data_IF_354308607179
#
_entry.id   IF_354308607179
#
_cell.length_a   1.000
_cell.length_b   1.000
_cell.length_c   1.000
_cell.angle_alpha   90.00
_cell.angle_beta   90.00
_cell.angle_gamma   90.00
#
_symmetry.space_group_name_H-M   'P 1'
#
loop_
_entity.id
_entity.type
_entity.pdbx_description
1 polymer ?
#
# COMPACT_ATOMS: atom_id res chain seq x y z
N UNK A 1 -3.02 23.64 -10.89
CA UNK A 1 -3.23 22.90 -10.36
C UNK A 1 -4.51 22.14 -11.08
N UNK A 2 -4.02 20.68 -11.49
CA UNK A 2 -5.05 19.77 -12.33
C UNK A 2 -6.34 19.52 -11.37
N UNK A 3 -7.30 19.14 -12.34
CA UNK A 3 -8.86 18.73 -11.67
C UNK A 3 -8.56 17.77 -10.09
N UNK A 4 -7.71 16.13 -10.65
CA UNK A 4 -7.83 15.09 -9.32
C UNK A 4 -7.05 15.69 -8.05
N UNK A 5 -5.94 16.25 -8.28
CA UNK A 5 -5.17 16.92 -7.13
C UNK A 5 -5.82 17.46 -6.53
N UNK A 6 -6.95 18.95 -6.45
CA UNK A 6 -7.50 19.72 -6.08
C UNK A 6 -8.63 18.60 -5.27
N UNK A 7 -9.20 17.78 -5.96
CA UNK A 7 -10.12 16.48 -5.60
C UNK A 7 -9.67 15.87 -4.18
N UNK A 8 -8.49 15.42 -4.55
CA UNK A 8 -7.52 14.39 -3.54
C UNK A 8 -7.11 15.20 -2.37
N UNK A 9 -6.62 16.58 -2.27
CA UNK A 9 -6.64 17.20 -1.25
C UNK A 9 -8.09 17.84 -0.29
N UNK A 10 -9.22 17.62 -0.90
CA UNK A 10 -10.74 18.01 -0.39
C UNK A 10 -10.79 16.40 0.29
N UNK A 11 -10.79 15.33 -0.03
CA UNK A 11 -11.05 13.88 0.45
C UNK A 11 -9.94 13.83 1.66
N UNK A 12 -8.74 14.34 1.25
CA UNK A 12 -7.82 14.46 2.49
C UNK A 12 -7.95 14.85 3.88
N UNK A 13 -8.94 16.21 3.41
CA UNK A 13 -8.99 17.03 4.76
C UNK A 13 -10.28 16.69 5.41
N UNK A 14 -11.29 15.53 5.06
CA UNK A 14 -12.03 14.48 5.93
C UNK A 14 -11.52 13.54 6.05
N UNK A 15 -10.59 12.90 5.58
CA UNK A 15 -9.96 11.20 5.89
C UNK A 15 -9.22 11.47 6.84
N UNK A 16 -8.47 12.52 6.86
CA UNK A 16 -7.14 12.93 7.70
C UNK A 16 -5.80 11.62 7.40
N UNK A 17 -5.91 11.03 6.80
CA UNK A 17 -4.75 9.78 6.29
C UNK A 17 -3.31 10.67 7.08
N UNK A 18 -2.67 9.49 7.16
CA UNK A 18 -1.07 9.77 7.96
C UNK A 18 -0.27 10.06 6.48
N UNK A 19 -0.46 9.64 5.32
CA UNK A 19 0.16 9.94 4.13
C UNK A 19 -0.77 9.30 2.96
N UNK A 20 -0.27 10.04 1.73
CA UNK A 20 -1.13 9.87 0.10
C UNK A 20 0.35 9.69 -0.46
N UNK A 21 0.27 8.82 -1.53
CA UNK A 21 1.18 8.01 -2.16
C UNK A 21 -0.21 7.71 -3.67
N UNK A 22 0.47 8.48 -4.65
CA UNK A 22 0.25 8.25 -6.09
C UNK A 22 0.62 7.28 -6.91
N UNK A 23 -0.08 6.09 -7.13
CA UNK A 23 0.31 5.02 -7.84
C UNK A 23 0.72 5.39 -9.35
N UNK A 24 1.80 4.65 -9.72
CA UNK A 24 2.34 4.40 -10.63
C UNK A 24 2.19 2.81 -11.44
N UNK A 25 1.80 2.28 -11.03
CA UNK A 25 1.98 0.74 -11.22
C UNK A 25 2.88 -0.04 -11.88
N UNK A 26 4.05 0.23 -11.34
CA UNK A 26 5.54 -0.40 -11.07
C UNK A 26 5.54 -1.60 -10.68
N UNK A 27 6.11 -2.66 -10.62
CA UNK A 27 6.67 -3.86 -10.21
C UNK A 27 7.57 -3.61 -9.26
N UNK A 28 8.30 -2.12 -9.52
CA UNK A 28 8.64 -1.78 -8.15
C UNK A 28 7.87 -1.30 -6.96
N UNK A 29 6.41 -0.59 -7.11
CA UNK A 29 5.99 0.14 -6.33
C UNK A 29 5.01 -1.03 -5.83
N UNK A 30 4.21 -2.33 -6.84
CA UNK A 30 4.32 -3.67 -6.20
C UNK A 30 4.27 -4.25 -4.77
N UNK A 31 6.32 -4.48 -5.03
CA UNK A 31 7.00 -4.63 -3.97
C UNK A 31 7.16 -3.73 -2.95
N UNK A 32 7.47 -2.68 -2.85
CA UNK A 32 6.77 -1.73 -1.88
C UNK A 32 5.92 -1.82 -1.29
N UNK A 33 4.46 -1.85 -1.71
CA UNK A 33 3.36 -2.16 -1.45
C UNK A 33 3.55 -2.96 -0.17
N UNK A 34 3.90 -4.21 -1.00
CA UNK A 34 4.28 -5.80 -0.10
C UNK A 34 4.76 -5.59 1.00
N UNK A 35 6.33 -4.63 0.99
CA UNK A 35 6.79 -4.60 2.27
C UNK A 35 6.36 -4.07 3.28
N UNK A 36 5.32 -2.89 3.04
CA UNK A 36 4.95 -2.25 4.13
C UNK A 36 4.01 -2.76 4.46
N UNK A 37 3.19 -4.03 3.83
CA UNK A 37 2.41 -4.86 4.73
C UNK A 37 2.75 -6.00 5.34
N UNK A 38 4.40 -6.59 5.33
CA UNK A 38 4.74 -7.41 6.05
C UNK A 38 5.62 -6.83 7.03
N UNK A 39 5.54 -5.60 6.84
CA UNK A 39 6.90 -4.71 7.87
C UNK A 39 5.93 -3.89 8.46
N UNK A 40 5.09 -3.07 8.09
CA UNK A 40 4.92 -1.51 8.60
C UNK A 40 3.77 -1.74 9.10
N UNK A 41 2.55 -2.15 8.11
CA UNK A 41 1.22 -1.75 8.39
C UNK A 41 0.70 -3.06 8.91
N UNK A 42 -0.21 -3.59 10.63
CA UNK A 42 -0.54 -4.30 10.83
C UNK A 42 -2.39 -4.11 11.11
N UNK A 43 -2.90 -5.28 11.57
CA UNK A 43 -4.70 -5.53 11.69
C UNK A 43 -4.17 -5.98 13.22
N UNK A 44 -4.62 -5.64 13.95
CA UNK A 44 -4.52 -6.33 15.98
C UNK A 44 -2.77 -6.74 16.23
N UNK A 45 -2.19 -5.87 15.80
CA UNK A 45 -1.11 -5.99 16.32
C UNK A 45 0.33 -7.31 15.09
N UNK A 46 -0.94 -7.48 14.32
CA UNK A 46 -0.04 -8.56 13.34
C UNK A 46 0.07 -8.04 12.10
N UNK A 47 1.12 -8.10 11.43
CA UNK A 47 1.60 -7.60 10.18
C UNK A 47 -0.31 -8.00 8.81
N UNK A 48 -0.15 -7.23 8.06
CA UNK A 48 -0.96 -7.69 6.74
C UNK A 48 -0.89 -8.19 6.10
N UNK A 49 -0.03 -9.16 6.13
CA UNK A 49 0.71 -9.75 5.00
C UNK A 49 1.55 -11.10 5.81
N UNK A 50 1.65 -12.34 4.93
CA UNK A 50 2.96 -13.06 5.43
C UNK A 50 2.81 -13.54 4.26
N UNK A 51 4.51 -14.14 3.86
CA UNK A 51 5.17 -15.16 2.50
C UNK A 51 4.39 -16.01 2.51
N UNK A 52 3.82 -16.92 1.20
CA UNK A 52 3.21 -18.07 1.06
C UNK A 52 5.23 -19.00 0.45
N UNK A 53 4.60 -19.97 0.29
CA UNK A 53 5.88 -21.17 0.05
C UNK A 53 6.03 -20.46 -1.65
N UNK A 54 7.39 -19.33 -1.55
CA UNK A 54 8.38 -18.66 -2.65
C UNK A 54 8.46 -19.36 -3.88
N UNK A 55 9.17 -21.14 -3.14
CA UNK A 55 9.43 -21.90 -5.03
C UNK A 55 8.38 -22.46 -4.95
N UNK A 56 7.17 -22.29 -4.64
CA UNK A 56 5.60 -23.33 -4.89
C UNK A 56 5.12 -22.36 -5.88
N UNK A 57 4.95 -21.15 -4.83
CA UNK A 57 4.32 -19.12 -5.30
C UNK A 57 4.94 -18.61 -4.80
N UNK A 58 6.02 -18.51 -6.04
CA UNK A 58 6.45 -16.83 -5.99
C UNK A 58 6.00 -15.62 -6.18
N UNK A 59 6.18 -14.49 -5.58
CA UNK A 59 5.61 -13.42 -5.37
C UNK A 59 4.37 -13.31 -4.56
N UNK A 60 3.99 -14.62 -4.16
CA UNK A 60 2.27 -14.44 -3.49
C UNK A 60 2.34 -14.56 -1.62
N UNK A 61 1.88 -13.74 -1.64
CA UNK A 61 0.72 -13.59 -0.55
C UNK A 61 -0.31 -14.27 0.25
N UNK A 62 -0.47 -13.99 1.83
CA UNK A 62 -2.04 -14.30 2.17
C UNK A 62 -2.08 -13.36 3.44
#
# INVERSE_FOLDING_TARGET
>A
MKYVEKWVEEVAKLAEPKEIYFCDGSDEEAHWIMEKGLKEEKINGKPVFYELNQEKWPFAYL
#
